data_IF_113871292260
#
_entry.id   IF_113871292260
#
_cell.length_a   1.000
_cell.length_b   1.000
_cell.length_c   1.000
_cell.angle_alpha   90.00
_cell.angle_beta   90.00
_cell.angle_gamma   90.00
#
_symmetry.space_group_name_H-M   'P 1'
#
loop_
_entity.id
_entity.type
_entity.pdbx_description
1 polymer ?
#
# COMPACT_ATOMS: atom_id res chain seq x y z
N UNK A 1 -13.57 -13.72 -2.39
CA UNK A 1 -12.33 -13.06 -1.68
C UNK A 1 -13.02 -11.87 -2.26
N UNK A 2 -13.30 -11.06 -1.63
CA UNK A 2 -13.52 -9.84 -1.59
C UNK A 2 -12.44 -9.09 -0.38
N UNK A 3 -11.62 -8.11 -1.09
CA UNK A 3 -10.67 -7.54 -0.82
C UNK A 3 -11.06 -5.56 -0.12
N UNK A 4 -11.12 -5.47 0.91
CA UNK A 4 -11.14 -4.17 1.52
C UNK A 4 -9.99 -3.52 1.62
N UNK A 5 -9.84 -2.22 0.69
CA UNK A 5 -8.46 -1.50 0.64
C UNK A 5 -8.75 -0.41 0.80
N UNK A 6 -7.31 0.38 1.50
CA UNK A 6 -6.92 2.32 1.71
C UNK A 6 -6.02 2.44 1.35
N UNK A 7 -5.95 3.34 0.43
CA UNK A 7 -4.59 4.03 0.24
C UNK A 7 -3.87 5.02 1.12
N UNK A 8 -2.73 4.87 1.22
CA UNK A 8 -2.42 5.07 2.68
C UNK A 8 -0.95 6.10 1.86
N UNK A 9 -0.09 5.78 0.59
CA UNK A 9 0.73 6.73 0.35
C UNK A 9 0.56 6.55 -1.40
N UNK A 10 1.11 7.98 -2.18
CA UNK A 10 1.21 7.72 -3.42
C UNK A 10 2.79 8.61 -3.84
N UNK A 11 3.54 7.62 -4.65
CA UNK A 11 5.08 8.11 -4.95
C UNK A 11 4.68 9.33 -6.08
N UNK A 12 4.71 10.26 -5.94
CA UNK A 12 4.98 11.59 -7.32
C UNK A 12 6.54 11.72 -7.10
N UNK A 13 7.07 11.18 -8.94
CA UNK A 13 8.18 11.51 -8.81
C UNK A 13 7.72 12.29 -10.32
N UNK A 14 8.67 13.40 -10.87
CA UNK A 14 8.28 14.42 -11.98
C UNK A 14 8.57 13.58 -13.37
N UNK A 15 9.36 12.67 -13.28
CA UNK A 15 9.58 11.51 -14.45
C UNK A 15 9.69 9.97 -14.20
N UNK A 16 8.85 9.29 -13.34
CA UNK A 16 9.19 8.01 -13.40
C UNK A 16 7.58 7.35 -13.12
N UNK A 17 7.63 6.41 -12.66
CA UNK A 17 6.44 5.84 -12.67
C UNK A 17 5.58 5.86 -10.95
N UNK A 18 4.30 6.56 -11.67
CA UNK A 18 3.62 6.94 -10.25
C UNK A 18 3.02 5.75 -9.27
N UNK A 19 3.13 5.30 -8.36
CA UNK A 19 2.21 4.15 -7.77
C UNK A 19 1.60 4.82 -6.47
N UNK A 20 0.95 3.69 -6.50
CA UNK A 20 -0.19 4.41 -5.47
C UNK A 20 -0.01 2.64 -4.38
N UNK A 21 -0.18 2.86 -3.17
CA UNK A 21 0.26 1.96 -2.20
C UNK A 21 -1.59 2.04 -1.11
N UNK A 22 -1.91 0.81 -1.31
CA UNK A 22 -2.73 0.32 -0.51
C UNK A 22 -2.71 -0.53 0.78
N UNK A 23 -3.28 -0.05 1.99
CA UNK A 23 -3.38 -1.44 2.46
C UNK A 23 -4.51 -2.08 2.79
N UNK A 24 -4.32 -3.65 2.39
CA UNK A 24 -5.84 -4.08 1.85
C UNK A 24 -6.01 -5.37 3.05
N UNK A 25 -7.10 -5.96 3.11
CA UNK A 25 -7.45 -7.00 4.14
C UNK A 25 -8.37 -7.98 3.16
N UNK A 26 -8.21 -8.92 3.17
CA UNK A 26 -8.97 -9.79 2.79
C UNK A 26 -10.25 -10.26 3.76
N UNK A 27 -11.38 -10.05 3.91
CA UNK A 27 -12.55 -9.75 4.60
C UNK A 27 -12.58 -11.38 5.36
N UNK A 28 -12.38 -12.51 4.72
CA UNK A 28 -12.72 -14.06 4.59
C UNK A 28 -11.59 -14.87 5.54
N UNK A 29 -10.74 -14.61 5.08
CA UNK A 29 -9.38 -15.18 5.45
C UNK A 29 -9.12 -13.76 7.15
N UNK A 30 -9.24 -12.52 6.93
CA UNK A 30 -8.93 -11.31 7.80
C UNK A 30 -7.26 -11.19 7.41
N UNK A 31 -6.49 -11.64 6.29
CA UNK A 31 -4.97 -12.03 6.29
C UNK A 31 -4.99 -9.80 5.64
N UNK A 32 -4.09 -9.67 6.14
CA UNK A 32 -3.64 -7.95 5.95
C UNK A 32 -1.95 -8.04 5.52
N UNK A 33 -2.28 -7.63 4.38
CA UNK A 33 -1.26 -7.35 2.57
C UNK A 33 -1.18 -6.02 2.20
N UNK A 34 -0.13 -5.46 1.55
CA UNK A 34 -0.22 -4.56 0.60
C UNK A 34 -0.60 -4.49 -1.03
N UNK A 35 -0.93 -3.79 -1.76
CA UNK A 35 -1.14 -3.60 -2.85
C UNK A 35 -0.28 -2.76 -3.60
N UNK A 36 0.48 -2.64 -3.91
CA UNK A 36 0.94 -1.94 -5.09
C UNK A 36 0.63 -1.71 -6.42
N UNK A 37 -0.36 -0.39 -6.99
CA UNK A 37 -1.39 -0.28 -7.48
C UNK A 37 -0.47 0.89 -8.77
N UNK A 38 -0.11 0.55 -9.83
CA UNK A 38 0.62 1.48 -10.86
C UNK A 38 -0.39 2.52 -11.12
N UNK A 39 -0.23 3.67 -11.90
CA UNK A 39 -0.80 4.02 -12.44
C UNK A 39 -1.28 4.05 -13.98
N UNK A 40 -3.04 3.93 -13.96
CA UNK A 40 -3.57 3.62 -14.86
C UNK A 40 -2.78 4.53 -16.07
N UNK A 41 -2.29 5.17 -16.48
CA UNK A 41 -1.75 5.62 -17.61
C UNK A 41 -0.14 5.25 -17.96
N UNK A 42 0.62 4.69 -16.73
CA UNK A 42 1.29 3.90 -16.91
C UNK A 42 1.68 2.60 -17.40
N UNK A 43 0.56 1.59 -16.56
CA UNK A 43 0.53 0.03 -16.86
C UNK A 43 -1.08 -0.43 -16.70
N UNK A 44 -1.97 0.43 -17.36
CA UNK A 44 -3.33 0.26 -17.30
C UNK A 44 -3.79 0.28 -15.87
N UNK A 45 -3.29 0.47 -14.77
CA UNK A 45 -3.29 0.22 -12.76
C UNK A 45 -3.57 -1.31 -12.70
N UNK A 46 -2.11 -1.71 -13.14
CA UNK A 46 -1.66 -3.45 -12.54
C UNK A 46 -1.24 -3.01 -11.30
N UNK A 47 -1.65 -4.47 -10.34
CA UNK A 47 -2.16 -4.51 -9.06
C UNK A 47 -0.63 -5.52 -9.09
N UNK A 48 -0.22 -5.51 -7.41
CA UNK A 48 0.91 -6.51 -7.14
C UNK A 48 0.96 -6.64 -5.64
N UNK A 49 0.08 -7.65 -5.32
CA UNK A 49 -0.06 -8.15 -3.64
C UNK A 49 1.43 -8.13 -2.87
N UNK A 50 1.54 -7.97 -2.08
CA UNK A 50 2.74 -8.39 -1.11
C UNK A 50 2.35 -8.52 0.26
N UNK A 51 3.56 -9.26 1.19
CA UNK A 51 3.29 -9.21 2.80
C UNK A 51 3.60 -7.82 3.26
N UNK A 52 2.90 -7.82 4.80
CA UNK A 52 3.40 -6.78 5.09
C UNK A 52 4.98 -6.85 5.55
N UNK A 53 5.24 -8.11 5.79
CA UNK A 53 7.00 -8.06 6.25
C UNK A 53 7.66 -7.78 5.08
N UNK A 54 7.22 -8.08 3.81
CA UNK A 54 8.22 -7.83 2.87
C UNK A 54 8.26 -6.62 2.34
N UNK A 55 6.94 -5.61 2.44
CA UNK A 55 7.17 -4.46 2.21
C UNK A 55 7.76 -3.40 3.20
N UNK A 56 7.64 -4.10 4.54
CA UNK A 56 8.65 -2.91 5.70
C UNK A 56 10.03 -2.81 5.34
N UNK A 57 10.44 -4.36 5.32
CA UNK A 57 12.22 -4.49 4.70
C UNK A 57 12.33 -3.74 3.59
N UNK A 58 11.75 -3.00 2.97
CA UNK A 58 12.28 -2.15 2.11
C UNK A 58 12.99 -0.58 2.42
N UNK A 59 12.15 -0.15 4.21
CA UNK A 59 12.09 0.84 4.20
C UNK A 59 12.04 2.25 3.05
N UNK A 60 11.79 3.75 3.73
CA UNK A 60 11.95 4.32 3.46
C UNK A 60 10.49 5.50 3.34
N UNK A 61 10.50 5.80 2.12
CA UNK A 61 8.96 7.63 2.89
C UNK A 61 8.09 6.79 2.72
N UNK A 62 7.31 5.58 2.15
CA UNK A 62 5.88 4.90 1.60
C UNK A 62 5.92 3.85 3.35
N UNK A 63 6.84 3.29 3.68
CA UNK A 63 7.32 2.51 4.78
C UNK A 63 6.68 3.30 6.27
N UNK A 64 7.39 4.50 6.24
CA UNK A 64 7.31 5.67 7.52
C UNK A 64 6.00 6.23 7.18
N UNK A 65 4.97 5.99 6.00
CA UNK A 65 3.54 6.85 5.44
C UNK A 65 2.79 5.32 6.27
N UNK A 66 3.16 4.12 5.90
CA UNK A 66 2.08 2.85 6.93
C UNK A 66 2.32 3.23 8.02
N UNK A 67 3.67 3.20 8.65
CA UNK A 67 3.83 3.35 10.50
C UNK A 67 2.98 4.41 10.76
N UNK A 68 2.99 5.71 9.95
CA UNK A 68 2.34 6.71 10.64
C UNK A 68 0.79 6.50 10.38
N UNK A 69 0.04 5.62 9.90
CA UNK A 69 -1.59 5.12 9.41
C UNK A 69 -1.44 4.43 10.63
N UNK A 70 -0.78 3.26 11.18
CA UNK A 70 -0.86 2.16 12.25
C UNK A 70 -0.61 3.16 13.66
N UNK A 71 0.07 3.99 13.84
CA UNK A 71 0.20 4.95 14.53
C UNK A 71 -1.34 6.37 15.34
N UNK A 72 -1.71 6.38 14.09
CA UNK A 72 -3.01 7.06 14.04
C UNK A 72 -4.14 5.97 14.95
N UNK A 73 -3.99 5.07 15.01
CA UNK A 73 -4.94 3.82 15.29
C UNK A 73 -4.80 3.67 16.70
N UNK A 74 -3.59 3.82 18.02
CA UNK A 74 -3.26 3.75 19.01
C UNK A 74 -4.28 5.25 19.79
N UNK A 75 -4.71 5.48 20.26
CA UNK A 75 -5.42 6.37 21.12
C UNK A 75 -4.45 6.73 22.22
N UNK A 76 -4.47 8.09 22.44
CA UNK A 76 -3.68 8.90 23.27
C UNK A 76 -3.58 7.88 24.39
#
# INVERSE_FOLDING_TARGET
MTVVKRQFYKNHKPNGDEYMFHLARDSESGEVFVIRQADYTVDGGSEKAMSLYEFLAGGGNRQKALLQLIGSLVPE
#
